data_IF_229541337399
#
_entry.id   IF_229541337399
#
_cell.length_a   1.000
_cell.length_b   1.000
_cell.length_c   1.000
_cell.angle_alpha   90.00
_cell.angle_beta   90.00
_cell.angle_gamma   90.00
#
_symmetry.space_group_name_H-M   'P 1'
#
loop_
_entity.id
_entity.type
_entity.pdbx_description
1 polymer ?
#
# COMPACT_ATOMS: atom_id res chain seq x y z
N UNK A 1 -27.57 -2.19 4.16
CA UNK A 1 -26.01 -2.41 3.52
C UNK A 1 -25.29 -1.81 2.95
N UNK A 2 -24.49 -1.00 2.64
CA UNK A 2 -23.45 -0.75 1.40
C UNK A 2 -22.62 -1.45 1.25
N UNK A 3 -22.54 -2.14 0.30
CA UNK A 3 -21.00 -2.69 -0.43
C UNK A 3 -20.27 -1.61 -0.37
N UNK A 4 -18.90 -2.52 0.06
CA UNK A 4 -17.78 -1.52 0.43
C UNK A 4 -16.88 -1.49 -1.02
N UNK A 5 -17.35 -2.07 -2.38
CA UNK A 5 -17.11 -2.55 -3.13
C UNK A 5 -17.80 -2.10 -4.28
N UNK A 6 -17.48 -1.47 -5.10
CA UNK A 6 -18.67 -1.25 -6.45
C UNK A 6 -18.88 -2.87 -7.49
N UNK A 7 -19.72 -2.85 -8.35
CA UNK A 7 -19.72 -4.45 -8.69
C UNK A 7 -18.80 -4.16 -9.97
N UNK A 8 -18.35 -5.00 -10.35
CA UNK A 8 -17.69 -5.28 -11.04
C UNK A 8 -16.00 -4.94 -11.06
N UNK A 9 -15.94 -3.99 -9.69
CA UNK A 9 -14.65 -3.25 -9.21
C UNK A 9 -13.43 -4.80 -9.43
N UNK A 10 -12.81 -4.37 -9.75
CA UNK A 10 -11.42 -5.17 -10.12
C UNK A 10 -10.39 -4.89 -8.94
N UNK A 11 -10.39 -5.94 -8.17
CA UNK A 11 -9.62 -5.83 -6.83
C UNK A 11 -8.88 -7.21 -6.10
N UNK A 12 -8.02 -6.67 -6.08
CA UNK A 12 -6.69 -8.18 -5.34
C UNK A 12 -7.08 -8.58 -4.33
N UNK A 13 -7.26 -9.82 -4.48
CA UNK A 13 -7.38 -10.99 -3.18
C UNK A 13 -6.82 -10.48 -1.80
N UNK A 14 -6.06 -10.32 -1.78
CA UNK A 14 -5.42 -9.95 -0.31
C UNK A 14 -6.53 -8.91 0.35
N UNK A 15 -7.11 -7.37 -0.62
CA UNK A 15 -7.89 -6.70 0.16
C UNK A 15 -8.88 -6.94 -0.14
N UNK A 16 -9.28 -8.18 -0.40
CA UNK A 16 -10.88 -8.86 -0.64
C UNK A 16 -10.77 -9.40 0.98
N UNK A 17 -9.79 -10.42 0.81
CA UNK A 17 -10.04 -11.64 2.37
C UNK A 17 -9.75 -10.16 3.01
N UNK A 18 -8.90 -9.05 3.61
CA UNK A 18 -8.74 -8.65 4.85
C UNK A 18 -10.28 -7.69 5.04
N UNK A 19 -10.92 -7.19 4.31
CA UNK A 19 -12.05 -6.51 4.10
C UNK A 19 -13.24 -7.51 4.56
N UNK A 20 -12.70 -8.34 4.18
CA UNK A 20 -13.93 -9.55 4.53
C UNK A 20 -13.86 -9.88 5.95
N UNK A 21 -12.51 -10.50 6.50
CA UNK A 21 -12.67 -10.55 7.66
C UNK A 21 -13.24 -9.21 8.47
N UNK A 22 -12.54 -7.97 8.03
CA UNK A 22 -12.66 -6.70 8.89
C UNK A 22 -14.47 -6.25 9.41
N UNK A 23 -15.16 -6.69 8.09
CA UNK A 23 -16.76 -6.59 8.24
C UNK A 23 -17.30 -7.92 8.48
N UNK A 24 -16.29 -8.62 9.02
CA UNK A 24 -17.14 -9.94 9.76
C UNK A 24 -18.11 -10.64 8.26
N UNK A 25 -18.47 -10.23 6.86
CA UNK A 25 -18.90 -10.48 6.29
C UNK A 25 -18.22 -11.03 4.77
N UNK A 26 -19.00 -12.11 4.31
CA UNK A 26 -18.61 -13.02 3.38
C UNK A 26 -18.67 -11.99 2.20
N UNK A 27 -17.47 -11.71 1.37
CA UNK A 27 -17.68 -10.93 0.21
C UNK A 27 -17.74 -12.26 -0.84
N UNK A 28 -18.44 -12.08 -2.16
CA UNK A 28 -18.85 -12.44 -2.99
C UNK A 28 -18.07 -12.27 -3.87
N UNK A 29 -16.96 -13.06 -4.64
CA UNK A 29 -15.80 -12.61 -6.07
C UNK A 29 -15.65 -13.58 -6.54
N UNK A 30 -15.52 -13.51 -7.90
CA UNK A 30 -15.29 -14.15 -9.13
C UNK A 30 -13.69 -13.90 -9.49
N UNK A 31 -12.82 -15.11 -9.64
CA UNK A 31 -11.39 -14.87 -9.94
C UNK A 31 -11.40 -14.51 -11.20
N UNK A 32 -10.56 -13.72 -11.83
CA UNK A 32 -10.47 -12.61 -13.50
C UNK A 32 -9.35 -13.26 -13.59
N UNK A 33 -8.92 -13.71 -14.67
CA UNK A 33 -7.37 -13.68 -15.15
C UNK A 33 -7.37 -12.35 -15.97
N UNK A 34 -6.05 -12.09 -15.82
CA UNK A 34 -5.49 -10.59 -17.07
C UNK A 34 -4.02 -11.36 -17.05
N UNK A 35 -3.99 -10.88 -18.73
CA UNK A 35 -2.73 -11.13 -19.06
C UNK A 35 -1.78 -9.72 -18.32
N UNK A 36 -0.16 -10.34 -18.53
CA UNK A 36 0.63 -9.73 -17.77
C UNK A 36 0.72 -8.46 -18.42
N UNK A 37 0.41 -7.79 -19.06
CA UNK A 37 0.33 -6.81 -19.35
C UNK A 37 -0.70 -5.61 -18.88
N UNK A 38 -2.00 -6.27 -18.83
CA UNK A 38 -3.30 -5.58 -18.09
C UNK A 38 -2.31 -5.21 -16.74
N UNK A 39 -2.33 -6.56 -16.40
CA UNK A 39 -1.92 -6.47 -14.57
C UNK A 39 -1.03 -5.81 -14.08
N UNK A 40 0.48 -5.66 -15.15
CA UNK A 40 1.21 -4.83 -14.89
C UNK A 40 0.60 -3.19 -14.90
N UNK A 41 -0.80 -3.03 -15.40
CA UNK A 41 -0.65 -1.55 -15.75
C UNK A 41 -2.02 -1.24 -14.81
N UNK A 42 -2.35 -2.19 -14.27
CA UNK A 42 -3.07 -2.36 -12.89
C UNK A 42 -2.90 -2.20 -11.44
N UNK A 43 -1.74 -1.16 -11.26
CA UNK A 43 -0.96 -1.33 -10.65
C UNK A 43 -1.40 0.37 -9.30
N UNK A 44 -1.35 0.00 -7.96
CA UNK A 44 -1.33 1.24 -7.46
C UNK A 44 -0.54 2.74 -7.89
N UNK A 45 0.75 2.04 -8.07
CA UNK A 45 1.38 3.48 -8.40
C UNK A 45 1.70 3.52 -9.63
N UNK A 46 1.33 5.10 -10.05
CA UNK A 46 0.99 5.35 -11.24
C UNK A 46 2.56 5.87 -12.20
N UNK A 47 3.51 5.97 -11.06
CA UNK A 47 5.25 5.56 -11.30
C UNK A 47 5.44 4.88 -12.17
N UNK A 48 5.18 3.42 -11.31
CA UNK A 48 5.57 2.07 -11.69
C UNK A 48 4.54 1.95 -12.76
N UNK A 49 3.41 2.47 -13.25
CA UNK A 49 2.71 2.03 -14.48
C UNK A 49 3.02 2.94 -15.77
N UNK A 50 3.46 4.00 -15.43
CA UNK A 50 3.80 4.98 -16.56
C UNK A 50 5.38 4.96 -17.16
N UNK A 51 5.84 4.23 -16.19
CA UNK A 51 7.07 3.11 -16.92
C UNK A 51 7.32 1.90 -17.50
N UNK A 52 6.44 1.49 -17.70
CA UNK A 52 5.75 0.34 -18.12
C UNK A 52 5.36 0.39 -19.62
N UNK A 53 4.26 1.06 -19.76
CA UNK A 53 3.96 1.40 -21.24
C UNK A 53 3.04 2.85 -21.34
N UNK A 54 2.74 3.48 -22.28
CA UNK A 54 1.16 4.44 -22.53
C UNK A 54 1.97 5.37 -21.62
N UNK A 55 3.08 6.27 -21.01
CA UNK A 55 3.24 7.16 -20.02
C UNK A 55 2.52 8.26 -20.04
N UNK A 56 2.24 8.91 -21.63
CA UNK A 56 1.17 10.12 -21.37
C UNK A 56 -0.27 9.68 -20.85
N UNK A 57 -0.77 8.45 -21.32
CA UNK A 57 -1.67 8.38 -21.05
C UNK A 57 -2.16 8.48 -19.27
N UNK A 58 -0.74 7.35 -18.69
CA UNK A 58 -1.25 7.25 -17.08
C UNK A 58 -0.91 8.99 -16.42
N UNK A 59 0.45 9.47 -17.03
CA UNK A 59 0.18 10.76 -15.94
C UNK A 59 -0.77 11.47 -16.09
N UNK A 60 -1.63 11.77 -17.55
CA UNK A 60 -2.59 12.22 -17.64
C UNK A 60 -3.74 12.31 -17.12
N UNK A 61 -4.15 11.22 -16.62
CA UNK A 61 -5.04 10.03 -15.70
C UNK A 61 -4.75 10.18 -14.48
N UNK A 62 -3.20 10.87 -13.74
CA UNK A 62 -2.73 10.63 -12.93
C UNK A 62 -3.21 11.98 -12.50
N UNK A 63 -2.76 13.24 -13.31
CA UNK A 63 -2.88 14.76 -12.83
C UNK A 63 -4.25 14.48 -12.67
N UNK A 64 -5.36 14.30 -13.53
CA UNK A 64 -6.66 14.61 -13.40
C UNK A 64 -7.31 14.27 -11.93
N UNK A 65 -6.67 12.82 -11.61
CA UNK A 65 -7.30 12.35 -10.70
C UNK A 65 -7.06 12.82 -8.91
N UNK A 66 -5.75 13.62 -9.09
CA UNK A 66 -4.91 14.08 -8.37
C UNK A 66 -3.86 12.47 -7.53
N UNK A 67 -3.96 11.81 -8.49
CA UNK A 67 -2.75 10.79 -7.55
C UNK A 67 -2.02 10.89 -6.58
N UNK A 68 -1.85 10.34 -5.66
CA UNK A 68 -0.64 10.67 -5.11
C UNK A 68 0.08 9.27 -4.72
N UNK A 69 1.23 9.05 -4.92
CA UNK A 69 2.23 7.46 -5.19
C UNK A 69 2.74 7.92 -4.04
N UNK A 70 2.69 6.49 -2.93
CA UNK A 70 3.08 6.53 -1.74
C UNK A 70 4.59 5.60 -1.90
N UNK A 71 5.51 5.58 -2.72
CA UNK A 71 6.61 4.92 -2.80
C UNK A 71 6.90 3.84 -1.70
N UNK A 72 5.59 2.70 -2.26
CA UNK A 72 5.82 1.69 -1.27
C UNK A 72 6.21 0.16 -2.26
N UNK A 73 6.11 0.86 -3.35
CA UNK A 73 6.97 -0.47 -4.39
C UNK A 73 8.23 -0.48 -4.18
N UNK A 74 8.62 -1.67 -5.57
CA UNK A 74 10.15 -1.32 -5.75
C UNK A 74 10.63 -0.66 -7.00
N UNK A 75 10.05 -0.21 -7.85
CA UNK A 75 10.25 0.13 -9.08
C UNK A 75 10.28 1.31 -8.50
N UNK A 76 8.99 2.30 -8.11
CA UNK A 76 9.07 3.61 -7.79
C UNK A 76 10.28 3.92 -7.08
N UNK A 77 11.06 3.66 -5.83
CA UNK A 77 11.98 3.59 -5.37
C UNK A 77 13.20 3.34 -5.95
N UNK A 78 13.77 2.89 -7.04
CA UNK A 78 14.70 2.86 -8.00
C UNK A 78 14.41 3.35 -9.25
N UNK A 79 13.47 3.81 -9.72
CA UNK A 79 13.06 5.31 -10.63
C UNK A 79 13.49 6.80 -9.89
N UNK A 80 13.27 6.72 -8.38
CA UNK A 80 13.59 7.64 -7.84
C UNK A 80 15.54 7.80 -7.15
N UNK A 81 15.85 6.61 -7.27
CA UNK A 81 16.92 6.58 -6.75
C UNK A 81 17.03 6.33 -5.48
N UNK A 82 15.72 5.80 -4.86
CA UNK A 82 15.43 5.55 -3.00
C UNK A 82 15.86 4.32 -2.94
N UNK A 83 15.61 3.75 -1.71
CA UNK A 83 16.34 2.16 -0.82
C UNK A 83 15.28 1.84 -1.47
N UNK A 84 15.11 0.67 -2.18
CA UNK A 84 14.09 -0.27 -2.22
C UNK A 84 13.53 -1.24 -0.51
N UNK A 85 12.21 -1.62 -1.09
CA UNK A 85 11.81 -2.08 0.52
C UNK A 85 11.77 -3.58 0.44
N UNK A 86 12.73 -3.98 0.20
CA UNK A 86 13.35 -5.57 -0.03
C UNK A 86 14.85 -5.46 0.90
N UNK A 87 14.95 -6.88 1.35
CA UNK A 87 16.83 -6.76 1.72
C UNK A 87 17.13 -6.32 2.70
N UNK A 88 18.21 -5.35 2.74
CA UNK A 88 18.54 -4.49 3.42
C UNK A 88 17.80 -2.96 3.51
N UNK A 89 17.03 -2.99 2.90
CA UNK A 89 15.79 -1.48 2.65
C UNK A 89 14.72 -2.01 3.48
N UNK A 90 14.05 -3.13 4.10
CA UNK A 90 13.41 -3.96 4.79
C UNK A 90 13.14 -3.20 5.90
N UNK A 91 12.47 -2.51 6.23
CA UNK A 91 11.69 -1.73 7.48
C UNK A 91 11.21 -2.34 8.36
N UNK A 92 11.63 -3.25 9.49
CA UNK A 92 11.09 -4.22 10.15
C UNK A 92 9.96 -3.28 11.21
N UNK A 93 8.63 -3.37 11.03
CA UNK A 93 7.77 -2.52 12.11
C UNK A 93 7.99 -1.98 13.54
N UNK A 94 9.19 -3.18 13.91
CA UNK A 94 9.37 -3.54 15.27
C UNK A 94 10.47 -2.59 16.01
N UNK A 95 10.66 -1.93 14.84
CA UNK A 95 11.94 -0.57 15.59
C UNK A 95 11.38 0.72 15.25
N UNK A 96 10.26 1.16 16.07
CA UNK A 96 10.04 2.35 16.83
C UNK A 96 11.40 2.66 17.53
N UNK A 97 12.08 3.53 17.37
CA UNK A 97 12.55 4.33 18.88
C UNK A 97 11.69 4.99 20.01
N UNK A 98 11.58 4.05 20.92
CA UNK A 98 10.53 4.44 21.78
C UNK A 98 11.84 5.54 22.92
N UNK A 99 11.49 6.87 21.89
CA UNK A 99 12.77 7.65 22.33
C UNK A 99 11.31 8.74 23.66
N UNK A 100 11.03 7.69 24.47
CA UNK A 100 10.89 8.12 25.71
C UNK A 100 12.16 8.03 26.70
N UNK A 101 12.33 9.58 26.86
CA UNK A 101 13.68 9.50 28.09
C UNK A 101 13.64 8.38 29.47
N UNK A 102 14.49 8.01 29.13
CA UNK A 102 14.51 6.99 30.42
C UNK A 102 13.97 7.44 32.11
N UNK A 103 14.57 9.02 31.64
CA UNK A 103 14.01 10.05 33.22
C UNK A 103 12.58 10.01 33.69
N UNK A 104 11.92 9.71 32.33
CA UNK A 104 10.80 10.34 33.22
C UNK A 104 9.71 8.78 33.34
N UNK A 105 10.05 7.46 32.63
CA UNK A 105 9.59 6.32 32.69
C UNK A 105 10.29 6.00 34.65
N UNK A 106 11.57 6.22 34.49
CA UNK A 106 11.43 5.72 36.14
C UNK A 106 11.07 6.99 37.38
N UNK A 107 10.71 8.05 37.24
CA UNK A 107 9.69 8.93 38.14
C UNK A 107 8.25 8.16 38.34
N UNK A 108 7.78 7.94 36.90
CA UNK A 108 6.06 7.44 36.95
C UNK A 108 6.00 6.22 37.71
N UNK A 109 7.49 5.81 38.04
CA UNK A 109 7.12 4.02 38.47
C UNK A 109 7.68 4.05 39.62
N UNK A 110 7.81 5.78 40.60
CA UNK A 110 8.42 5.88 41.76
C UNK A 110 7.34 6.57 42.62
N UNK A 111 6.53 7.35 41.85
CA UNK A 111 5.27 7.73 42.20
C UNK A 111 3.90 7.07 42.52
N UNK A 112 4.15 5.23 42.39
CA UNK A 112 3.25 4.30 42.20
C UNK A 112 3.27 3.55 43.16
N UNK A 113 4.86 3.38 43.79
CA UNK A 113 4.34 2.54 45.24
C UNK A 113 4.82 3.41 46.44
#
# INVERSE_FOLDING_TARGET
>A
MSNVFSPGELIGLLRAERMGRALEEAICYQAVLLGITRASMNTQSFISEASFQETARVLAKAALLGRIDWLKGLKENVVLGGMIPVGSGFKTPSSEPNNIPNNIAFELKKRIY
#
